data_IF_730956958244
#
_entry.id   IF_730956958244
#
_cell.length_a   1.000
_cell.length_b   1.000
_cell.length_c   1.000
_cell.angle_alpha   90.00
_cell.angle_beta   90.00
_cell.angle_gamma   90.00
#
_symmetry.space_group_name_H-M   'P 1'
#
loop_
_entity.id
_entity.type
_entity.pdbx_description
1 polymer ?
#
# COMPACT_ATOMS: atom_id res chain seq x y z
N UNK A 1 -18.63 -23.80 12.20
CA UNK A 1 -18.40 -22.56 11.73
C UNK A 1 -17.80 -21.35 12.70
N UNK A 2 -17.14 -20.62 11.98
CA UNK A 2 -15.95 -19.75 12.58
C UNK A 2 -16.62 -18.67 13.36
N UNK A 3 -16.90 -17.99 14.71
CA UNK A 3 -17.37 -16.98 15.12
C UNK A 3 -16.43 -16.10 15.07
N UNK A 4 -17.06 -14.53 14.88
CA UNK A 4 -15.93 -13.52 14.79
C UNK A 4 -16.18 -13.06 16.47
N UNK A 5 -17.96 -13.10 16.68
CA UNK A 5 -17.84 -12.43 18.17
C UNK A 5 -19.15 -13.47 18.63
N UNK A 6 -20.06 -13.10 19.30
CA UNK A 6 -21.27 -14.29 19.94
C UNK A 6 -22.36 -13.64 18.27
N UNK A 7 -22.27 -12.95 18.46
CA UNK A 7 -23.78 -12.81 17.03
C UNK A 7 -23.00 -12.66 15.80
N UNK A 8 -21.82 -12.66 15.50
CA UNK A 8 -21.22 -12.47 14.08
C UNK A 8 -20.59 -14.28 13.43
N UNK A 9 -20.91 -14.46 12.85
CA UNK A 9 -20.47 -15.41 12.25
C UNK A 9 -20.22 -15.48 10.80
N UNK A 10 -18.91 -16.02 10.30
CA UNK A 10 -18.07 -15.82 9.26
C UNK A 10 -18.56 -17.04 8.54
N UNK A 11 -19.60 -16.86 7.21
CA UNK A 11 -19.92 -17.84 6.51
C UNK A 11 -19.33 -17.88 4.87
N UNK A 12 -18.29 -17.35 4.69
CA UNK A 12 -17.26 -17.30 3.54
C UNK A 12 -16.72 -18.89 3.45
N UNK A 13 -15.84 -18.71 1.98
CA UNK A 13 -15.60 -19.50 1.00
C UNK A 13 -13.79 -19.52 1.14
N UNK A 14 -13.05 -20.67 0.88
CA UNK A 14 -11.11 -20.21 0.38
C UNK A 14 -11.78 -21.10 -1.36
N UNK A 15 -10.87 -20.21 -2.35
CA UNK A 15 -10.59 -20.62 -3.43
C UNK A 15 -9.29 -20.88 -3.93
N UNK A 16 -8.68 -22.53 -3.88
CA UNK A 16 -7.47 -22.64 -4.37
C UNK A 16 -7.43 -23.07 -5.45
N UNK A 17 -8.54 -22.97 -6.52
CA UNK A 17 -8.60 -23.12 -7.90
C UNK A 17 -8.15 -22.35 -8.79
N UNK A 18 -8.30 -20.81 -7.93
CA UNK A 18 -7.98 -19.30 -8.81
C UNK A 18 -6.33 -19.71 -8.74
N UNK A 19 -5.99 -19.40 -10.34
CA UNK A 19 -4.78 -19.25 -10.42
C UNK A 19 -4.11 -17.57 -10.42
N UNK A 20 -5.42 -16.72 -11.20
CA UNK A 20 -4.79 -15.92 -11.17
C UNK A 20 -6.31 -14.93 -10.70
N UNK A 21 -6.02 -13.73 -9.83
CA UNK A 21 -7.31 -13.39 -9.30
C UNK A 21 -7.53 -11.83 -10.38
N UNK A 22 -8.67 -11.26 -10.61
CA UNK A 22 -8.80 -10.43 -11.48
C UNK A 22 -8.21 -10.72 -13.18
N UNK A 23 -8.23 -12.28 -13.27
CA UNK A 23 -6.86 -11.97 -14.26
C UNK A 23 -6.12 -11.66 -14.49
N UNK A 24 -5.56 -11.28 -13.24
CA UNK A 24 -4.08 -10.63 -13.50
C UNK A 24 -3.39 -10.74 -12.46
N UNK A 25 -3.57 -10.93 -11.11
CA UNK A 25 -2.62 -11.32 -10.09
C UNK A 25 -2.33 -12.83 -9.89
N UNK A 26 -0.98 -12.98 -9.81
CA UNK A 26 -0.78 -14.53 -9.39
C UNK A 26 -1.34 -15.32 -8.16
N UNK A 27 -1.91 -15.58 -8.00
CA UNK A 27 -2.52 -15.89 -6.06
C UNK A 27 -2.15 -17.85 -6.15
N UNK A 28 -1.21 -17.99 -5.63
CA UNK A 28 -0.29 -19.41 -5.13
C UNK A 28 -0.85 -20.01 -3.96
N UNK A 29 -1.20 -19.30 -2.95
CA UNK A 29 -1.81 -19.54 -1.80
C UNK A 29 -3.77 -19.51 -2.16
N UNK A 30 -4.24 -19.41 -3.46
CA UNK A 30 -5.46 -19.16 -3.62
C UNK A 30 -6.61 -17.82 -2.80
N UNK A 31 -7.92 -17.54 -3.03
CA UNK A 31 -8.19 -16.56 -2.28
C UNK A 31 -9.14 -16.61 -1.08
N UNK A 32 -9.64 -15.94 -0.42
CA UNK A 32 -10.81 -16.18 0.23
C UNK A 32 -11.84 -15.23 -0.31
N UNK A 33 -12.82 -15.27 -0.29
CA UNK A 33 -14.50 -15.02 -0.60
C UNK A 33 -14.65 -14.66 0.61
N UNK A 34 -15.22 -13.44 1.64
CA UNK A 34 -15.89 -13.45 2.71
C UNK A 34 -17.42 -12.82 2.59
N UNK A 35 -18.00 -13.96 3.84
CA UNK A 35 -19.24 -13.38 4.11
C UNK A 35 -19.38 -13.15 5.45
N UNK A 36 -20.27 -12.85 5.94
CA UNK A 36 -20.62 -12.95 7.23
C UNK A 36 -22.41 -12.84 7.45
N UNK A 37 -22.95 -13.50 8.48
CA UNK A 37 -23.97 -13.34 9.17
C UNK A 37 -24.08 -12.61 10.48
N UNK A 38 -24.95 -11.84 10.73
CA UNK A 38 -25.13 -11.19 12.23
C UNK A 38 -26.82 -11.89 12.69
N UNK A 39 -26.86 -11.83 13.91
CA UNK A 39 -27.91 -12.90 14.41
C UNK A 39 -28.34 -11.60 15.78
N UNK A 40 -29.62 -10.54 15.06
CA UNK A 40 -29.82 -10.07 15.64
C UNK A 40 -31.44 -10.77 15.90
N UNK A 41 -32.21 -9.72 16.77
CA UNK A 41 -34.03 -9.88 16.08
C UNK A 41 -34.51 -10.04 14.89
N UNK A 42 -33.41 -9.21 14.07
CA UNK A 42 -33.55 -9.12 12.56
C UNK A 42 -32.36 -9.73 11.74
N UNK A 43 -32.20 -10.88 11.47
CA UNK A 43 -30.66 -11.55 10.84
C UNK A 43 -30.28 -10.66 9.54
N UNK A 44 -28.96 -10.71 9.33
CA UNK A 44 -28.75 -9.69 8.40
C UNK A 44 -27.46 -10.43 7.77
N UNK A 45 -27.29 -10.89 6.32
CA UNK A 45 -26.02 -11.34 5.97
C UNK A 45 -25.22 -10.37 4.96
N UNK A 46 -24.38 -10.23 4.90
CA UNK A 46 -23.28 -9.13 4.43
C UNK A 46 -22.64 -10.00 3.49
N UNK A 47 -22.36 -9.16 1.82
CA UNK A 47 -22.04 -10.07 1.33
C UNK A 47 -22.25 -10.94 0.55
N UNK A 48 -21.82 -11.86 -0.56
CA UNK A 48 -22.24 -12.53 -1.27
C UNK A 48 -20.94 -13.17 -1.41
N UNK A 49 -20.69 -14.47 -2.43
CA UNK A 49 -19.30 -14.62 -3.03
C UNK A 49 -19.00 -15.48 -4.67
N UNK A 50 -18.20 -15.38 -4.60
CA UNK A 50 -17.62 -16.01 -6.29
C UNK A 50 -18.70 -16.82 -6.80
N UNK A 51 -19.23 -16.78 -8.09
CA UNK A 51 -19.96 -17.51 -8.70
C UNK A 51 -19.47 -18.84 -8.74
N UNK A 52 -18.86 -19.32 -8.80
CA UNK A 52 -17.86 -20.98 -8.38
C UNK A 52 -18.64 -21.78 -6.79
N UNK A 53 -18.52 -20.79 -5.72
CA UNK A 53 -18.77 -20.98 -4.48
C UNK A 53 -20.59 -21.29 -3.94
N UNK A 54 -21.14 -20.86 -4.77
CA UNK A 54 -22.81 -20.75 -4.45
C UNK A 54 -23.47 -21.61 -3.90
N UNK A 55 -23.22 -22.98 -4.00
CA UNK A 55 -23.90 -24.17 -3.23
C UNK A 55 -23.26 -24.16 -1.61
N UNK A 56 -22.08 -24.01 -1.75
CA UNK A 56 -21.37 -24.28 -0.34
C UNK A 56 -21.73 -23.02 0.66
N UNK A 57 -21.60 -21.51 0.04
CA UNK A 57 -21.68 -20.31 0.55
C UNK A 57 -23.06 -20.18 1.14
N UNK A 58 -24.20 -20.80 0.32
CA UNK A 58 -25.67 -20.69 0.81
C UNK A 58 -25.93 -22.30 1.97
N UNK A 59 -25.24 -23.51 1.85
CA UNK A 59 -25.13 -23.89 2.67
C UNK A 59 -24.62 -23.70 4.15
N UNK A 60 -23.24 -22.58 4.05
CA UNK A 60 -22.49 -21.96 5.48
C UNK A 60 -23.72 -21.37 5.58
N UNK A 61 -24.25 -20.32 4.80
CA UNK A 61 -25.81 -19.43 5.28
C UNK A 61 -26.52 -20.03 6.27
N UNK A 62 -27.35 -21.57 5.77
CA UNK A 62 -28.00 -21.83 6.04
C UNK A 62 -27.57 -22.51 7.74
N UNK A 63 -26.56 -23.03 7.49
CA UNK A 63 -25.50 -23.70 9.40
C UNK A 63 -26.60 -22.46 10.02
N UNK A 64 -25.38 -21.03 9.79
CA UNK A 64 -25.53 -19.76 10.35
C UNK A 64 -26.66 -19.49 11.17
N UNK A 65 -27.78 -19.71 9.91
CA UNK A 65 -29.13 -18.98 10.54
C UNK A 65 -29.77 -20.43 11.31
N UNK A 66 -29.42 -21.97 11.26
CA UNK A 66 -29.67 -22.57 12.41
C UNK A 66 -31.38 -22.68 12.29
N UNK A 67 -32.23 -22.62 10.91
CA UNK A 67 -33.38 -22.60 10.66
C UNK A 67 -34.52 -20.84 10.82
N UNK A 68 -34.01 -20.02 10.87
CA UNK A 68 -34.01 -18.74 10.96
C UNK A 68 -34.18 -18.32 9.48
N UNK A 69 -34.84 -17.32 9.03
CA UNK A 69 -34.79 -16.80 8.09
C UNK A 69 -34.14 -15.49 8.05
N UNK A 70 -33.26 -14.83 6.98
CA UNK A 70 -32.56 -13.89 6.88
C UNK A 70 -33.76 -12.45 6.60
N UNK A 71 -33.85 -11.31 7.19
CA UNK A 71 -34.23 -10.44 7.09
C UNK A 71 -33.39 -9.34 5.77
N UNK A 72 -32.18 -9.37 5.98
CA UNK A 72 -31.34 -8.30 5.49
C UNK A 72 -30.40 -9.13 4.91
N UNK A 73 -30.12 -8.57 3.27
CA UNK A 73 -28.68 -9.03 2.33
C UNK A 73 -28.14 -7.59 2.75
N UNK A 74 -27.46 -7.08 2.78
CA UNK A 74 -26.33 -5.96 2.77
C UNK A 74 -25.14 -5.98 1.66
N UNK A 75 -25.24 -5.25 0.99
CA UNK A 75 -24.57 -5.51 -0.03
C UNK A 75 -23.47 -4.31 -0.04
N UNK A 76 -22.10 -4.57 0.24
CA UNK A 76 -21.33 -3.70 0.54
C UNK A 76 -20.49 -3.17 -0.71
N UNK A 77 -20.52 -4.09 -2.15
CA UNK A 77 -19.54 -4.33 -3.30
C UNK A 77 -20.26 -4.76 -4.13
N UNK A 78 -20.65 -4.00 -5.69
CA UNK A 78 -20.90 -4.78 -6.62
C UNK A 78 -20.34 -5.99 -7.29
N UNK A 79 -18.93 -5.90 -7.01
CA UNK A 79 -17.48 -6.86 -7.59
C UNK A 79 -18.30 -8.42 -7.94
N UNK A 80 -18.38 -8.87 -8.90
CA UNK A 80 -18.85 -10.15 -9.05
C UNK A 80 -18.46 -11.23 -8.25
N UNK A 81 -17.19 -11.45 -7.39
CA UNK A 81 -16.67 -12.02 -6.70
C UNK A 81 -17.14 -12.02 -5.21
N UNK A 82 -18.11 -10.81 -4.90
CA UNK A 82 -18.91 -10.56 -3.65
C UNK A 82 -20.51 -10.45 -4.45
N UNK A 83 -20.69 -10.35 -5.18
CA UNK A 83 -21.76 -10.27 -5.50
C UNK A 83 -22.71 -11.20 -6.60
N UNK A 84 -22.34 -11.83 -6.94
CA UNK A 84 -22.87 -13.06 -8.00
C UNK A 84 -23.73 -13.43 -7.54
N UNK A 85 -23.98 -13.94 -6.37
CA UNK A 85 -24.72 -14.77 -5.95
C UNK A 85 -26.09 -13.90 -4.95
N UNK A 86 -26.17 -12.76 -5.28
CA UNK A 86 -27.83 -11.94 -4.78
C UNK A 86 -28.60 -12.61 -5.48
N UNK A 87 -28.51 -12.85 -6.21
CA UNK A 87 -29.98 -13.46 -6.82
C UNK A 87 -30.14 -14.90 -6.63
N UNK A 88 -29.54 -15.52 -6.43
CA UNK A 88 -29.64 -16.86 -5.85
C UNK A 88 -29.98 -17.05 -4.33
N UNK A 89 -29.47 -15.97 -3.70
CA UNK A 89 -30.23 -15.29 -2.34
C UNK A 89 -31.34 -15.09 -2.04
N UNK A 90 -31.55 -14.38 -3.01
CA UNK A 90 -32.91 -13.80 -3.14
C UNK A 90 -34.17 -15.09 -3.41
N UNK A 91 -33.88 -15.72 -4.18
CA UNK A 91 -34.58 -16.89 -5.09
C UNK A 91 -34.74 -17.94 -3.65
N UNK A 92 -33.48 -18.03 -2.77
CA UNK A 92 -33.64 -19.13 -1.79
C UNK A 92 -34.32 -18.36 -0.93
N UNK A 93 -34.45 -17.18 -0.23
CA UNK A 93 -35.16 -16.22 0.86
C UNK A 93 -35.99 -14.95 0.20
N UNK A 94 -36.82 -15.27 -0.02
CA UNK A 94 -37.69 -14.03 -1.26
C UNK A 94 -38.24 -13.05 -0.12
N UNK A 95 -38.48 -13.48 1.20
CA UNK A 95 -39.02 -11.93 1.72
C UNK A 95 -37.82 -11.22 2.50
N UNK A 96 -35.88 -11.59 1.93
CA UNK A 96 -35.60 -10.62 2.44
C UNK A 96 -35.20 -9.60 1.74
N UNK A 97 -34.79 -8.40 2.25
CA UNK A 97 -34.57 -7.26 1.98
C UNK A 97 -33.41 -6.79 1.48
N UNK A 98 -32.64 -6.45 0.36
CA UNK A 98 -31.23 -6.26 -0.54
C UNK A 98 -31.14 -4.59 0.01
N UNK A 99 -30.16 -4.22 1.44
CA UNK A 99 -29.67 -3.17 1.19
C UNK A 99 -28.79 -2.94 0.50
N UNK A 100 -28.77 -1.30 -0.05
CA UNK A 100 -27.65 -0.78 -0.68
C UNK A 100 -27.56 0.75 -0.93
N UNK A 101 -26.70 1.49 -1.39
CA UNK A 101 -27.03 2.87 -2.24
C UNK A 101 -27.53 2.90 -3.27
N UNK A 102 -27.49 3.96 -4.08
CA UNK A 102 -28.40 4.15 -5.26
C UNK A 102 -27.62 4.07 -6.27
N UNK A 103 -26.00 3.78 -6.19
CA UNK A 103 -25.27 3.24 -7.14
C UNK A 103 -25.65 1.61 -7.05
N UNK A 104 -25.17 1.01 -5.90
CA UNK A 104 -25.45 -0.40 -5.67
C UNK A 104 -26.54 -1.08 -7.06
N UNK A 105 -27.92 -0.51 -6.88
CA UNK A 105 -28.94 -0.79 -7.29
C UNK A 105 -28.99 -0.45 -8.71
N UNK A 106 -28.43 0.56 -9.30
CA UNK A 106 -28.11 0.59 -10.61
C UNK A 106 -27.00 -0.29 -11.40
N UNK A 107 -26.08 -0.48 -11.04
CA UNK A 107 -24.96 -1.67 -11.14
C UNK A 107 -26.29 -3.26 -11.10
N UNK A 108 -26.45 -3.59 -10.29
CA UNK A 108 -27.38 -4.34 -10.16
C UNK A 108 -28.24 -4.56 -11.16
N UNK A 109 -29.29 -3.94 -11.56
CA UNK A 109 -29.90 -3.83 -12.58
C UNK A 109 -29.31 -3.93 -14.11
N UNK A 110 -28.49 -3.82 -14.23
CA UNK A 110 -26.80 -3.92 -15.21
C UNK A 110 -26.63 -5.18 -15.55
N UNK A 111 -26.40 -5.61 -14.09
CA UNK A 111 -25.73 -7.01 -14.11
C UNK A 111 -26.88 -8.35 -14.03
N UNK A 112 -27.90 -8.30 -13.21
CA UNK A 112 -29.19 -8.86 -13.46
C UNK A 112 -29.97 -9.01 -14.62
N UNK A 113 -30.11 -7.79 -15.12
CA UNK A 113 -31.29 -7.65 -16.20
C UNK A 113 -32.44 -7.22 -15.53
N UNK A 114 -32.86 -6.55 -14.51
CA UNK A 114 -33.98 -6.38 -13.65
C UNK A 114 -34.25 -6.01 -11.95
N UNK A 115 -34.98 -5.34 -11.86
CA UNK A 115 -35.06 -4.40 -10.78
C UNK A 115 -35.22 -5.77 -9.48
N UNK A 116 -34.85 -6.00 -8.21
CA UNK A 116 -35.12 -6.39 -7.32
C UNK A 116 -36.57 -6.02 -6.18
N UNK A 117 -37.26 -6.63 -6.11
CA UNK A 117 -38.94 -5.95 -5.35
C UNK A 117 -38.78 -5.44 -4.17
N UNK A 118 -37.80 -6.13 -3.50
CA UNK A 118 -38.13 -6.02 -1.75
C UNK A 118 -36.30 -5.17 -1.50
N UNK A 119 -36.05 -4.15 -2.19
CA UNK A 119 -35.37 -3.26 -1.51
C UNK A 119 -34.87 -1.86 -0.65
N UNK A 120 -33.85 -1.60 0.16
CA UNK A 120 -34.11 -0.63 1.00
C UNK A 120 -32.49 0.47 0.48
N UNK A 121 -32.91 1.66 0.29
CA UNK A 121 -31.67 2.29 -0.36
C UNK A 121 -31.26 3.40 0.99
N UNK A 122 -29.95 2.80 0.99
CA UNK A 122 -29.64 4.19 2.46
C UNK A 122 -28.34 5.15 2.02
N UNK A 123 -28.83 6.45 2.97
CA UNK A 123 -27.43 7.07 2.12
C UNK A 123 -26.44 7.36 3.33
N UNK A 124 -25.48 7.99 2.91
CA UNK A 124 -23.98 8.26 3.69
C UNK A 124 -24.27 8.45 5.07
N UNK A 125 -23.99 7.96 6.10
CA UNK A 125 -23.94 8.09 7.91
C UNK A 125 -25.42 7.46 8.11
N UNK A 126 -26.42 7.11 7.01
CA UNK A 126 -27.82 6.55 7.76
C UNK A 126 -27.18 5.12 8.56
N UNK A 127 -28.42 5.16 9.27
CA UNK A 127 -28.39 3.82 10.15
C UNK A 127 -29.47 2.49 10.31
N UNK A 128 -29.63 1.62 10.09
CA UNK A 128 -30.40 0.20 10.25
C UNK A 128 -30.67 -0.40 11.34
N UNK A 129 -31.31 -0.32 12.57
CA UNK A 129 -31.38 -0.86 13.94
C UNK A 129 -31.74 -2.55 13.37
N UNK A 130 -31.22 -3.46 13.72
CA UNK A 130 -31.71 -4.91 13.70
C UNK A 130 -32.53 -5.59 14.77
N UNK A 131 -32.32 -4.92 15.86
CA UNK A 131 -32.74 -4.98 17.65
C UNK A 131 -31.13 -4.83 18.20
N UNK A 132 -30.43 -5.28 18.99
CA UNK A 132 -29.29 -4.82 19.44
C UNK A 132 -28.32 -4.14 18.70
N UNK A 133 -27.97 -4.86 17.14
CA UNK A 133 -27.15 -4.04 16.54
C UNK A 133 -27.88 -3.03 15.68
N UNK A 134 -26.80 -2.39 15.52
CA UNK A 134 -26.99 -1.45 14.59
C UNK A 134 -25.85 -1.01 13.96
N UNK A 135 -26.11 -0.69 12.48
CA UNK A 135 -25.45 -0.79 11.24
C UNK A 135 -25.53 0.71 10.82
N UNK A 136 -24.33 1.38 10.75
CA UNK A 136 -23.83 2.66 10.14
C UNK A 136 -23.26 2.58 8.68
N UNK A 137 -23.66 3.38 7.64
CA UNK A 137 -23.31 2.68 6.75
C UNK A 137 -22.36 4.14 6.31
N UNK A 138 -21.26 3.45 5.85
CA UNK A 138 -20.22 4.88 5.41
C UNK A 138 -20.04 5.07 3.34
N UNK A 139 -19.98 5.50 3.14
CA UNK A 139 -19.63 5.81 1.53
C UNK A 139 -18.76 5.72 1.23
N UNK A 140 -17.64 4.64 0.39
CA UNK A 140 -16.27 4.60 0.71
C UNK A 140 -15.99 5.05 -1.33
N UNK A 141 -16.49 6.11 -2.39
CA UNK A 141 -16.54 5.73 -3.46
C UNK A 141 -15.20 5.64 -4.20
N UNK A 142 -14.73 5.00 -4.95
CA UNK A 142 -13.79 5.10 -5.89
C UNK A 142 -12.59 3.92 -4.84
N UNK A 143 -13.13 3.10 -3.97
CA UNK A 143 -12.25 2.42 -2.86
C UNK A 143 -12.94 0.76 -2.99
N UNK A 144 -13.00 0.08 -4.14
CA UNK A 144 -12.10 0.72 -5.10
C UNK A 144 -13.24 1.08 -6.69
N UNK A 145 -14.48 0.75 -6.34
CA UNK A 145 -15.63 1.06 -7.38
C UNK A 145 -16.16 1.82 -6.92
N UNK A 146 -17.55 2.78 -7.75
CA UNK A 146 -18.03 3.90 -7.18
C UNK A 146 -19.33 3.80 -6.20
N UNK A 147 -19.57 2.51 -6.16
CA UNK A 147 -20.80 2.46 -5.15
C UNK A 147 -20.32 1.73 -3.74
N UNK A 148 -18.75 1.79 -3.64
CA UNK A 148 -18.95 0.94 -2.29
C UNK A 148 -18.77 1.67 -1.13
N UNK A 149 -19.63 0.82 -0.10
CA UNK A 149 -19.55 1.11 1.13
C UNK A 149 -19.12 0.66 2.09
N UNK A 150 -18.73 0.83 3.14
CA UNK A 150 -18.33 0.08 4.55
C UNK A 150 -20.00 -0.33 5.41
N UNK A 151 -20.18 -0.75 6.31
CA UNK A 151 -20.78 -0.83 7.23
C UNK A 151 -19.78 -1.22 8.78
N UNK A 152 -20.70 -0.06 9.72
CA UNK A 152 -20.00 -0.29 10.85
C UNK A 152 -21.02 -0.65 11.55
N UNK A 153 -20.83 -1.46 12.76
CA UNK A 153 -21.65 -2.32 13.98
C UNK A 153 -21.13 -1.42 15.09
N UNK A 154 -22.25 -0.42 15.45
CA UNK A 154 -22.05 -0.15 16.88
C UNK A 154 -22.00 -0.45 18.40
N UNK A 155 -22.53 -2.00 17.93
CA UNK A 155 -22.69 -2.95 19.17
C UNK A 155 -21.25 -3.77 19.59
N UNK A 156 -20.98 -4.53 18.67
CA UNK A 156 -20.02 -5.13 18.24
C UNK A 156 -18.29 -4.45 18.37
N UNK A 157 -18.69 -3.31 17.84
CA UNK A 157 -17.55 -2.56 17.60
C UNK A 157 -16.39 -2.89 16.27
N UNK A 158 -17.81 -3.54 15.07
CA UNK A 158 -17.17 -4.38 14.19
C UNK A 158 -17.17 -3.48 12.63
N UNK A 159 -16.17 -3.05 11.71
CA UNK A 159 -16.33 -2.99 10.74
C UNK A 159 -16.17 -3.66 9.58
N UNK A 160 -17.38 -3.74 9.01
CA UNK A 160 -17.44 -4.78 7.62
C UNK A 160 -17.33 -3.66 6.15
N UNK A 161 -15.38 -4.14 5.93
CA UNK A 161 -14.85 -3.40 5.33
C UNK A 161 -14.97 -3.09 3.74
N UNK A 162 -15.83 -3.94 2.90
CA UNK A 162 -15.35 -4.06 1.60
C UNK A 162 -13.94 -4.65 1.42
N UNK A 163 -13.65 -4.62 0.14
CA UNK A 163 -12.12 -4.49 0.02
C UNK A 163 -10.97 -4.16 0.96
N UNK A 164 -11.57 -2.92 1.47
CA UNK A 164 -10.38 -2.32 2.60
C UNK A 164 -9.81 -3.20 3.34
N UNK A 165 -8.75 -3.34 3.68
CA UNK A 165 -7.91 -4.33 4.36
C UNK A 165 -8.07 -5.64 4.31
N UNK A 166 -8.37 -6.11 3.20
CA UNK A 166 -8.30 -7.71 2.83
C UNK A 166 -6.49 -7.98 2.03
N UNK A 167 -6.43 -9.04 1.58
CA UNK A 167 -4.68 -9.37 1.33
C UNK A 167 -5.43 -10.66 0.55
N UNK A 168 -4.69 -10.71 -0.32
CA UNK A 168 -4.61 -12.00 -1.20
C UNK A 168 -3.87 -13.22 -0.69
N UNK A 169 -4.63 -14.48 -1.15
CA UNK A 169 -4.43 -15.75 0.03
C UNK A 169 -5.57 -16.22 0.40
N UNK A 170 -6.11 -17.29 0.30
CA UNK A 170 -6.77 -18.24 1.46
C UNK A 170 -6.95 -18.15 3.11
N UNK A 171 -7.85 -18.44 3.78
CA UNK A 171 -8.08 -18.66 5.20
C UNK A 171 -7.17 -19.87 6.05
N UNK A 172 -6.80 -20.89 4.87
CA UNK A 172 -6.06 -21.69 5.49
C UNK A 172 -4.66 -22.11 5.16
N UNK A 173 -4.67 -20.38 5.21
CA UNK A 173 -2.90 -20.68 5.19
C UNK A 173 -2.31 -19.59 5.87
N UNK A 174 -0.89 -20.17 6.43
CA UNK A 174 -0.20 -19.21 7.36
C UNK A 174 0.75 -18.58 6.23
N UNK A 175 0.48 -17.08 6.36
CA UNK A 175 1.33 -15.89 5.91
C UNK A 175 1.41 -14.37 6.84
N UNK A 176 2.18 -14.07 6.41
CA UNK A 176 2.06 -12.52 6.85
C UNK A 176 1.17 -11.42 6.38
N UNK A 177 0.48 -10.95 7.02
CA UNK A 177 -0.35 -9.93 6.51
C UNK A 177 -0.34 -8.99 5.48
N UNK A 178 0.79 -8.00 6.34
CA UNK A 178 1.32 -7.07 5.35
C UNK A 178 1.72 -7.07 4.00
N UNK A 179 2.67 -8.10 3.76
CA UNK A 179 2.98 -8.58 2.54
C UNK A 179 1.87 -8.41 1.37
N UNK A 180 1.17 -9.64 1.30
CA UNK A 180 0.04 -9.32 0.41
C UNK A 180 -0.76 -8.98 0.70
N UNK A 181 -1.64 -8.06 1.72
CA UNK A 181 -1.88 -6.60 1.48
C UNK A 181 -1.56 -5.65 1.33
N UNK A 182 0.11 -5.39 0.92
CA UNK A 182 0.48 -4.27 0.36
C UNK A 182 0.28 -4.65 -1.25
N UNK A 183 0.49 -6.09 -1.79
CA UNK A 183 0.51 -6.53 -3.02
C UNK A 183 -0.96 -6.15 -3.22
N UNK A 184 -1.61 -6.96 -2.96
CA UNK A 184 -3.29 -6.37 -2.98
C UNK A 184 -3.96 -4.63 -3.09
N UNK A 185 -3.55 -3.90 -1.63
CA UNK A 185 -3.87 -2.50 -1.95
C UNK A 185 -2.92 -1.97 -2.71
N UNK A 186 -2.04 -2.20 -3.28
CA UNK A 186 -1.25 -1.22 -4.92
C UNK A 186 -1.73 -2.02 -5.86
N UNK A 187 -2.09 -2.88 -5.81
CA UNK A 187 -3.06 -3.58 -6.97
C UNK A 187 -4.46 -3.02 -7.39
N UNK A 188 -4.89 -3.62 -6.35
CA UNK A 188 -6.57 -3.07 -6.59
C UNK A 188 -6.42 -1.04 -6.83
N UNK A 189 -6.63 -0.89 -5.78
CA UNK A 189 -6.81 0.76 -5.18
C UNK A 189 -6.24 1.49 -4.72
N UNK A 190 -4.48 0.82 -4.93
CA UNK A 190 -3.42 2.00 -5.32
C UNK A 190 -3.56 3.76 -5.63
N UNK A 191 -4.10 3.51 -6.67
CA UNK A 191 -4.48 4.54 -7.34
C UNK A 191 -4.67 5.84 -6.48
N UNK A 192 -6.25 4.96 -5.73
CA UNK A 192 -7.35 5.93 -4.44
C UNK A 192 -6.99 6.49 -3.52
N UNK A 193 -5.66 6.51 -3.43
CA UNK A 193 -4.93 7.04 -2.07
C UNK A 193 -6.25 8.36 -1.41
N UNK A 194 -6.24 8.89 -2.41
CA UNK A 194 -7.08 10.02 -1.32
C UNK A 194 -8.60 9.71 -1.29
N UNK A 195 -8.80 9.08 -1.70
CA UNK A 195 -10.52 8.60 -1.57
C UNK A 195 -10.08 7.53 0.14
N UNK A 196 -9.03 6.74 0.05
CA UNK A 196 -8.90 5.76 0.73
C UNK A 196 -8.36 6.84 2.19
N UNK A 197 -7.68 7.66 2.06
CA UNK A 197 -7.29 9.11 3.11
C UNK A 197 -8.90 9.38 3.41
N UNK A 198 -9.55 9.66 2.52
CA UNK A 198 -10.99 10.64 3.10
C UNK A 198 -12.28 9.53 3.96
N UNK A 199 -11.66 8.20 3.42
CA UNK A 199 -12.26 7.01 4.42
C UNK A 199 -11.94 6.94 5.66
N UNK A 200 -10.53 6.62 5.59
CA UNK A 200 -9.83 6.50 7.03
C UNK A 200 -10.22 7.21 7.73
N UNK A 201 -10.13 8.97 7.45
CA UNK A 201 -10.53 10.13 8.28
C UNK A 201 -12.40 9.76 8.96
N UNK A 202 -13.07 9.41 8.13
CA UNK A 202 -14.54 9.06 8.70
C UNK A 202 -14.24 7.91 9.55
N UNK A 203 -13.88 6.65 9.25
CA UNK A 203 -13.43 5.68 10.08
C UNK A 203 -12.89 6.12 11.78
N UNK A 204 -11.96 7.03 11.34
CA UNK A 204 -10.95 7.85 13.07
C UNK A 204 -12.27 8.02 13.91
N UNK A 205 -13.86 8.18 13.42
CA UNK A 205 -14.48 8.96 14.49
C UNK A 205 -14.85 7.74 14.55
N UNK A 206 -14.78 6.43 14.34
CA UNK A 206 -15.59 5.41 15.02
C UNK A 206 -14.73 4.52 16.26
N UNK A 207 -15.56 4.04 16.60
CA UNK A 207 -14.93 2.89 18.10
C UNK A 207 -14.62 1.93 17.27
N UNK A 208 -13.59 1.22 16.41
CA UNK A 208 -13.94 0.20 15.89
C UNK A 208 -12.38 -0.55 16.69
N UNK A 209 -12.91 -1.92 17.18
CA UNK A 209 -12.23 -2.78 17.55
C UNK A 209 -12.34 -4.05 16.35
N UNK A 210 -12.53 -4.40 15.47
CA UNK A 210 -12.67 -5.15 14.61
C UNK A 210 -13.04 -4.98 13.00
N UNK A 211 -12.28 -5.74 12.49
CA UNK A 211 -12.34 -5.25 11.11
C UNK A 211 -12.59 -6.41 10.35
N UNK A 212 -13.68 -7.01 9.18
CA UNK A 212 -14.17 -7.47 8.62
C UNK A 212 -14.42 -7.46 7.18
N UNK A 213 -13.05 -7.83 6.32
CA UNK A 213 -12.85 -7.79 5.26
C UNK A 213 -13.66 -8.37 4.03
N UNK A 214 -13.37 -8.47 2.97
CA UNK A 214 -14.48 -8.95 2.09
C UNK A 214 -13.09 -10.31 1.79
N UNK A 215 -12.25 -9.82 1.82
CA UNK A 215 -10.79 -10.94 1.68
C UNK A 215 -9.73 -10.92 2.88
N UNK A 216 -9.47 -11.90 3.08
CA UNK A 216 -8.48 -12.40 4.14
C UNK A 216 -8.64 -12.14 5.01
N UNK A 217 -7.57 -12.22 6.10
CA UNK A 217 -8.52 -12.46 7.61
C UNK A 217 -9.18 -11.17 8.52
N UNK A 218 -10.19 -11.58 9.26
CA UNK A 218 -10.61 -10.58 9.75
C UNK A 218 -9.19 -10.13 11.21
N UNK A 219 -9.27 -9.09 11.27
CA UNK A 219 -8.51 -8.23 12.29
C UNK A 219 -9.10 -7.62 13.29
N UNK A 220 -8.52 -8.60 14.51
CA UNK A 220 -9.11 -8.50 15.44
C UNK A 220 -7.94 -7.60 16.92
N UNK A 221 -6.86 -7.36 16.17
CA UNK A 221 -5.75 -7.06 17.37
C UNK A 221 -5.27 -6.08 17.33
N UNK A 222 -3.94 -5.46 16.63
CA UNK A 222 -3.27 -4.40 16.92
C UNK A 222 -3.83 -3.76 15.54
N UNK A 223 -4.88 -2.97 15.56
CA UNK A 223 -5.48 -2.19 14.58
C UNK A 223 -4.97 -0.88 14.07
N UNK A 224 -3.96 0.18 15.22
CA UNK A 224 -3.01 0.60 14.68
C UNK A 224 -1.89 0.53 14.07
N UNK A 225 -1.67 -0.87 13.44
CA UNK A 225 -0.60 -1.64 12.70
C UNK A 225 -1.24 -1.24 11.47
N UNK A 226 -2.36 -2.00 11.40
CA UNK A 226 -3.26 -1.97 9.88
C UNK A 226 -3.80 -0.52 9.83
N UNK A 227 -4.12 0.32 10.64
CA UNK A 227 -4.29 0.99 9.73
C UNK A 227 -3.43 2.43 9.46
N UNK A 228 -2.36 2.01 10.35
CA UNK A 228 -0.92 2.98 9.98
C UNK A 228 -0.25 2.59 8.64
N UNK A 229 -0.41 1.09 8.06
CA UNK A 229 -0.53 1.04 7.11
C UNK A 229 -0.94 1.16 6.03
N UNK A 230 -2.13 1.07 5.98
CA UNK A 230 -2.96 2.23 5.20
C UNK A 230 -2.92 3.81 4.59
N UNK A 231 -2.51 4.12 5.82
CA UNK A 231 -2.77 5.40 6.17
C UNK A 231 -1.35 5.94 5.51
N UNK A 232 -0.09 5.08 5.56
CA UNK A 232 0.92 4.76 4.58
C UNK A 232 0.79 5.00 3.47
N UNK A 233 -0.08 3.89 2.95
CA UNK A 233 0.01 3.66 1.61
C UNK A 233 -0.49 4.55 0.57
N UNK A 234 -2.01 4.90 1.34
CA UNK A 234 -2.87 5.85 0.38
C UNK A 234 -1.83 7.32 0.70
N UNK A 235 -1.00 7.77 1.58
CA UNK A 235 -0.39 8.80 1.67
C UNK A 235 0.65 8.91 0.53
N UNK A 236 1.00 7.86 0.16
CA UNK A 236 1.73 7.89 -1.01
C UNK A 236 3.35 7.90 -0.19
N UNK A 237 3.09 7.49 0.99
CA UNK A 237 4.29 7.63 2.09
C UNK A 237 5.40 6.36 2.00
N UNK A 238 6.95 6.73 2.38
CA UNK A 238 7.49 5.62 2.04
C UNK A 238 7.43 4.71 3.83
N UNK A 239 7.41 3.60 3.83
CA UNK A 239 6.73 2.13 4.73
C UNK A 239 7.94 1.73 5.28
N UNK A 240 9.33 1.83 4.50
CA UNK A 240 10.21 0.84 4.53
C UNK A 240 11.53 1.84 4.05
N UNK A 241 12.44 1.75 5.11
CA UNK A 241 14.08 2.28 4.68
C UNK A 241 14.55 0.87 3.84
N UNK A 242 14.99 1.94 2.52
CA UNK A 242 15.84 0.77 1.27
C UNK A 242 15.82 1.40 0.26
N UNK A 243 16.03 0.74 -0.65
CA UNK A 243 16.34 1.27 -2.13
C UNK A 243 15.70 -0.36 -3.31
N UNK A 244 15.38 -0.24 -4.04
CA UNK A 244 14.85 -1.24 -4.98
C UNK A 244 14.79 -0.74 -6.22
N UNK A 245 15.73 -1.96 -6.84
CA UNK A 245 16.18 -1.90 -8.19
C UNK A 245 15.69 -2.72 -8.99
N UNK A 246 14.91 -1.95 -9.84
CA UNK A 246 14.07 -2.67 -11.03
C UNK A 246 15.19 -2.66 -12.35
N UNK A 247 15.10 -3.92 -12.98
CA UNK A 247 15.75 -4.04 -13.93
C UNK A 247 15.45 -5.12 -15.13
N UNK A 248 15.87 -4.83 -16.50
CA UNK A 248 16.17 -5.64 -17.47
C UNK A 248 17.20 -6.06 -18.44
N UNK A 249 17.52 -7.09 -18.51
CA UNK A 249 19.08 -7.15 -19.21
C UNK A 249 18.66 -8.35 -20.22
N UNK A 250 19.43 -8.29 -21.68
CA UNK A 250 18.79 -8.87 -22.81
C UNK A 250 20.33 -10.18 -22.61
N UNK A 251 21.73 -9.68 -22.66
CA UNK A 251 22.88 -10.17 -22.39
C UNK A 251 23.56 -10.29 -21.45
N UNK A 252 23.05 -9.75 -20.27
CA UNK A 252 23.47 -9.64 -18.99
C UNK A 252 24.73 -8.78 -18.63
N UNK A 253 24.57 -7.64 -19.40
CA UNK A 253 25.66 -6.90 -18.90
C UNK A 253 25.08 -5.75 -17.86
N UNK A 254 23.72 -5.56 -18.64
CA UNK A 254 22.76 -4.11 -17.39
C UNK A 254 22.87 -5.18 -15.92
N UNK A 255 22.83 -6.69 -16.24
CA UNK A 255 22.48 -7.27 -14.89
C UNK A 255 24.28 -7.12 -14.03
N UNK A 256 25.09 -7.52 -14.40
CA UNK A 256 26.40 -7.41 -14.08
C UNK A 256 26.22 -5.88 -13.50
N UNK A 257 25.79 -4.78 -14.04
CA UNK A 257 26.21 -2.98 -13.47
C UNK A 257 24.95 -3.51 -12.33
N UNK A 258 23.60 -3.36 -12.35
CA UNK A 258 22.78 -4.02 -11.06
C UNK A 258 23.41 -4.46 -9.93
N UNK A 259 23.91 -5.45 -10.24
CA UNK A 259 24.49 -6.19 -8.85
C UNK A 259 25.82 -5.38 -8.49
N UNK A 260 26.62 -4.78 -9.14
CA UNK A 260 27.64 -4.34 -8.40
C UNK A 260 27.26 -2.69 -7.77
N UNK A 261 26.18 -2.24 -8.24
CA UNK A 261 25.39 -1.36 -7.59
C UNK A 261 24.62 -1.37 -6.80
N UNK A 262 24.12 -2.81 -6.47
CA UNK A 262 23.17 -3.39 -5.24
C UNK A 262 24.57 -4.08 -4.14
N UNK A 263 25.69 -4.28 -4.68
CA UNK A 263 26.28 -3.97 -3.78
C UNK A 263 27.33 -3.18 -3.04
N UNK A 264 27.37 -2.09 -3.50
CA UNK A 264 28.15 -0.91 -3.62
C UNK A 264 27.07 -0.19 -2.69
N UNK A 265 25.45 -0.27 -2.60
CA UNK A 265 24.86 0.71 -1.65
C UNK A 265 24.82 -0.13 -0.41
N UNK A 266 24.83 -1.62 -0.59
CA UNK A 266 24.49 -2.29 0.82
C UNK A 266 26.01 -1.72 1.92
N UNK A 267 27.07 -2.19 0.81
CA UNK A 267 28.30 -1.30 1.72
C UNK A 267 28.62 -0.22 2.47
N UNK A 268 27.57 0.84 1.50
CA UNK A 268 27.28 2.35 1.88
C UNK A 268 26.12 2.67 3.31
N UNK A 269 26.13 1.18 3.78
CA UNK A 269 24.86 1.17 4.89
C UNK A 269 23.29 1.25 4.63
N UNK A 270 22.90 0.86 3.19
CA UNK A 270 21.81 1.05 2.56
C UNK A 270 20.93 -0.17 3.74
N UNK A 271 19.90 -0.43 4.44
CA UNK A 271 19.22 -1.32 5.31
C UNK A 271 18.73 -1.99 4.63
N UNK A 272 18.34 -1.92 3.14
CA UNK A 272 17.87 -3.12 2.74
C UNK A 272 17.74 -2.40 1.00
N UNK A 273 18.41 -3.41 0.46
CA UNK A 273 18.66 -3.18 -1.68
C UNK A 273 17.63 -4.14 -1.81
N UNK A 274 16.87 -4.29 -2.45
CA UNK A 274 15.73 -5.36 -3.37
C UNK A 274 16.27 -5.24 -4.91
N UNK A 275 16.17 -6.09 -5.57
CA UNK A 275 16.61 -6.66 -7.00
C UNK A 275 15.53 -7.19 -7.67
N UNK A 276 14.98 -7.00 -8.78
CA UNK A 276 13.87 -7.46 -8.89
C UNK A 276 14.55 -7.31 -10.98
N UNK A 277 14.31 -8.39 -11.06
CA UNK A 277 14.64 -8.85 -12.82
C UNK A 277 13.00 -9.01 -13.22
N UNK A 278 12.77 -7.57 -13.65
CA UNK A 278 11.49 -7.51 -14.36
C UNK A 278 10.97 -9.02 -15.51
N UNK A 279 11.93 -9.16 -16.05
CA UNK A 279 11.98 -10.45 -16.92
C UNK A 279 11.69 -11.65 -16.21
N UNK A 280 11.72 -11.90 -14.94
CA UNK A 280 11.53 -13.38 -14.71
C UNK A 280 10.79 -13.48 -13.37
N UNK A 281 10.71 -11.70 -12.15
CA UNK A 281 10.03 -12.11 -10.99
C UNK A 281 8.61 -11.87 -11.39
N UNK A 282 7.91 -11.67 -10.11
CA UNK A 282 6.08 -11.25 -10.23
C UNK A 282 6.09 -9.92 -10.51
N UNK A 283 5.87 -9.39 -11.41
CA UNK A 283 5.40 -7.77 -11.70
C UNK A 283 4.82 -7.19 -10.53
N UNK A 284 3.77 -7.90 -10.12
CA UNK A 284 2.90 -6.84 -9.16
C UNK A 284 3.51 -7.11 -7.59
N UNK A 285 4.42 -7.86 -7.43
CA UNK A 285 5.99 -8.09 -6.44
C UNK A 285 6.56 -6.61 -6.32
N UNK A 286 7.06 -6.63 -7.85
CA UNK A 286 8.19 -5.82 -7.95
C UNK A 286 7.34 -4.38 -8.18
N UNK A 287 6.39 -3.95 -8.51
CA UNK A 287 5.14 -2.78 -8.12
C UNK A 287 5.11 -2.54 -6.32
N UNK A 288 4.77 -3.55 -5.80
CA UNK A 288 4.70 -3.37 -4.30
C UNK A 288 5.60 -2.66 -3.79
N UNK A 289 7.41 -3.38 -4.39
CA UNK A 289 8.35 -3.05 -3.68
C UNK A 289 9.01 -1.55 -3.77
N UNK A 290 7.88 -0.93 -5.05
CA UNK A 290 8.68 0.16 -6.08
C UNK A 290 7.56 1.44 -4.77
N UNK A 291 6.31 1.06 -4.62
CA UNK A 291 5.73 1.80 -3.32
C UNK A 291 6.06 1.29 -1.57
N UNK A 292 6.93 0.49 -1.88
CA UNK A 292 7.45 0.20 -0.04
C UNK A 292 8.70 1.22 -0.14
N UNK A 293 9.61 1.75 -0.93
CA UNK A 293 10.61 2.11 -0.41
C UNK A 293 10.45 3.60 -1.12
N UNK A 294 11.76 4.34 -0.82
CA UNK A 294 11.55 5.77 -0.63
C UNK A 294 12.69 6.20 -2.19
N UNK A 295 13.17 5.05 -2.49
CA UNK A 295 14.38 5.19 -3.66
C UNK A 295 13.91 3.87 -4.99
N UNK A 296 14.29 4.35 -5.68
CA UNK A 296 13.97 3.30 -7.09
C UNK A 296 14.98 3.70 -8.16
N UNK A 297 15.52 2.47 -8.33
CA UNK A 297 16.87 2.38 -9.57
C UNK A 297 15.90 1.48 -11.02
N UNK A 298 16.33 2.51 -11.57
CA UNK A 298 15.39 2.07 -13.16
C UNK A 298 16.35 1.79 -13.93
N UNK A 299 17.17 0.52 -14.33
CA UNK A 299 18.38 0.09 -15.04
C UNK A 299 17.42 -1.04 -16.22
N UNK A 300 17.71 -0.36 -17.63
CA UNK A 300 17.17 -1.26 -18.85
C UNK A 300 18.17 -0.99 -20.16
N UNK A 301 18.32 -1.43 -21.14
CA UNK A 301 18.48 -1.47 -22.21
C UNK A 301 17.56 -1.14 -23.47
N UNK A 302 18.16 0.01 -24.41
CA UNK A 302 17.44 0.90 -25.37
C UNK A 302 16.75 -0.49 -26.31
N UNK A 303 15.67 -0.53 -26.18
CA UNK A 303 15.26 -1.68 -27.18
C UNK A 303 14.19 -1.29 -28.38
N UNK A 304 14.36 -1.31 -29.63
CA UNK A 304 14.11 -0.41 -31.13
C UNK A 304 13.73 0.92 -30.47
N UNK A 305 15.08 1.77 -29.84
CA UNK A 305 14.90 3.21 -30.38
C UNK A 305 13.64 3.17 -28.48
N UNK A 306 13.70 2.31 -28.14
CA UNK A 306 12.78 2.29 -26.96
C UNK A 306 13.06 1.63 -25.82
N UNK A 307 11.83 1.50 -25.25
CA UNK A 307 12.22 0.88 -23.54
C UNK A 307 11.66 -0.78 -23.56
N UNK A 308 12.74 -0.99 -23.23
CA UNK A 308 12.64 -3.24 -23.47
C UNK A 308 11.24 -2.93 -22.52
N UNK A 309 10.52 -4.23 -23.00
CA UNK A 309 8.58 -4.09 -22.88
C UNK A 309 8.35 -4.31 -21.21
N UNK A 310 9.30 -4.94 -20.68
CA UNK A 310 8.82 -5.31 -19.32
C UNK A 310 9.42 -4.37 -18.26
N UNK A 311 10.38 -3.06 -18.77
CA UNK A 311 10.84 -2.26 -18.42
C UNK A 311 9.12 -1.19 -18.52
N UNK A 312 8.96 -0.62 -19.72
CA UNK A 312 8.03 -0.32 -19.76
C UNK A 312 5.83 -0.92 -19.55
N UNK A 313 6.23 -1.60 -19.00
CA UNK A 313 5.04 -2.55 -18.15
C UNK A 313 5.08 -1.69 -16.84
N UNK A 314 6.35 -2.12 -16.46
CA UNK A 314 6.44 -1.95 -14.96
C UNK A 314 6.29 -0.78 -14.61
N UNK A 315 6.86 0.81 -15.50
CA UNK A 315 6.46 2.00 -15.28
C UNK A 315 5.02 2.55 -15.54
N UNK A 316 4.48 1.69 -16.57
CA UNK A 316 3.05 1.89 -16.51
C UNK A 316 2.19 1.60 -15.49
N UNK A 317 2.70 -0.02 -15.06
CA UNK A 317 1.86 -0.25 -13.60
C UNK A 317 2.16 0.77 -12.48
N UNK A 318 3.42 1.98 -12.42
CA UNK A 318 3.95 2.47 -11.29
C UNK A 318 2.90 3.47 -11.80
N UNK A 319 2.50 4.08 -12.86
CA UNK A 319 2.37 5.88 -13.33
C UNK A 319 0.31 5.62 -13.52
N UNK A 320 -0.17 4.74 -13.48
CA UNK A 320 -1.23 4.30 -13.42
C UNK A 320 -2.14 4.45 -12.03
N UNK A 321 -1.06 3.99 -11.23
CA UNK A 321 -1.38 3.86 -9.91
C UNK A 321 -0.75 5.21 -9.23
N UNK A 322 -0.75 6.04 -9.62
CA UNK A 322 -0.01 7.57 -8.89
C UNK A 322 1.32 7.74 -8.67
N UNK A 323 2.05 6.68 -8.91
CA UNK A 323 3.45 6.78 -8.11
C UNK A 323 3.68 8.33 -8.08
N UNK A 324 4.45 8.59 -6.78
CA UNK A 324 5.12 9.77 -6.36
C UNK A 324 5.55 10.03 -5.43
N UNK A 325 6.10 11.29 -5.03
CA UNK A 325 7.36 11.31 -3.61
C UNK A 325 8.16 10.43 -3.85
N UNK A 326 9.14 10.04 -4.76
CA UNK A 326 9.96 9.26 -4.70
C UNK A 326 11.61 9.75 -5.30
N UNK A 327 12.33 9.15 -4.94
CA UNK A 327 13.70 9.55 -6.09
C UNK A 327 13.87 8.60 -6.82
N UNK A 328 14.18 8.74 -8.08
CA UNK A 328 14.72 7.90 -8.97
C UNK A 328 16.01 7.62 -9.41
N UNK A 329 16.54 6.73 -9.59
CA UNK A 329 17.53 6.47 -10.78
C UNK A 329 17.95 5.41 -11.67
N UNK A 330 18.29 6.77 -12.67
CA UNK A 330 18.44 5.93 -14.07
C UNK A 330 19.46 5.63 -14.39
N UNK A 331 19.78 3.79 -15.33
CA UNK A 331 20.39 3.45 -15.95
C UNK A 331 20.31 2.64 -16.92
N UNK A 332 21.04 3.13 -17.98
CA UNK A 332 20.79 3.00 -19.64
C UNK A 332 21.52 1.67 -20.04
N UNK A 333 21.72 0.84 -20.82
CA UNK A 333 22.63 0.17 -21.56
C UNK A 333 22.11 0.40 -23.24
N UNK A 334 22.59 0.92 -24.32
CA UNK A 334 23.01 1.12 -25.74
C UNK A 334 24.56 0.85 -26.63
N UNK A 335 24.61 0.20 -27.35
CA UNK A 335 25.89 0.34 -28.30
C UNK A 335 25.70 1.55 -29.20
N UNK A 336 24.94 1.86 -29.83
CA UNK A 336 24.99 2.61 -30.79
C UNK A 336 23.74 4.02 -30.64
N UNK A 337 22.87 4.35 -29.81
CA UNK A 337 21.66 5.22 -29.78
C UNK A 337 21.16 4.61 -28.76
N UNK A 338 21.88 4.99 -27.06
CA UNK A 338 20.68 4.76 -26.19
C UNK A 338 20.25 5.85 -25.78
N UNK A 339 19.05 5.69 -25.57
CA UNK A 339 17.71 6.44 -25.38
C UNK A 339 16.67 6.16 -24.27
N UNK A 340 16.87 4.86 -23.60
CA UNK A 340 16.15 4.86 -22.23
C UNK A 340 15.94 5.59 -20.91
N UNK A 341 17.22 6.18 -20.92
CA UNK A 341 17.02 7.07 -19.43
C UNK A 341 16.01 7.89 -19.75
N UNK A 342 16.52 8.65 -20.93
CA UNK A 342 15.43 9.88 -21.56
C UNK A 342 14.07 9.80 -21.36
N UNK A 343 13.90 8.28 -22.29
CA UNK A 343 12.10 7.80 -21.85
C UNK A 343 11.46 7.65 -20.63
N UNK A 344 12.53 6.78 -19.79
CA UNK A 344 12.05 6.40 -18.13
C UNK A 344 11.88 7.88 -17.93
N UNK A 345 12.27 9.01 -17.75
CA UNK A 345 12.22 10.09 -17.30
C UNK A 345 11.07 10.66 -17.90
N UNK A 346 10.74 11.09 -18.83
CA UNK A 346 9.82 11.53 -19.45
C UNK A 346 8.21 10.61 -19.01
N UNK A 347 8.61 9.32 -18.73
CA UNK A 347 7.56 8.62 -18.33
C UNK A 347 6.69 9.22 -16.92
N UNK A 348 7.61 9.71 -15.99
CA UNK A 348 7.45 10.07 -14.92
C UNK A 348 6.76 11.76 -15.14
N UNK A 349 7.01 12.32 -16.55
CA UNK A 349 6.26 13.76 -15.73
C UNK A 349 4.93 14.47 -15.55
N UNK A 350 3.91 13.28 -15.54
CA UNK A 350 2.70 13.35 -14.92
C UNK A 350 2.89 12.84 -12.98
N UNK A 351 4.00 12.13 -12.75
CA UNK A 351 4.01 12.00 -11.35
C UNK A 351 4.46 13.54 -10.16
N UNK A 352 3.63 13.28 -9.32
CA UNK A 352 4.42 14.30 -8.27
C UNK A 352 5.17 14.29 -7.40
N UNK A 353 5.54 15.44 -7.29
CA UNK A 353 7.12 15.39 -6.40
C UNK A 353 8.27 13.97 -6.59
N UNK A 354 8.47 13.58 -8.01
CA UNK A 354 9.93 12.88 -8.23
C UNK A 354 10.96 13.59 -8.46
N UNK A 355 12.05 13.32 -7.54
CA UNK A 355 13.57 13.33 -7.58
C UNK A 355 14.05 12.56 -8.77
N UNK A 356 14.88 13.27 -9.55
CA UNK A 356 16.05 12.15 -10.61
C UNK A 356 17.52 12.36 -9.91
N UNK A 357 17.98 11.36 -9.15
CA UNK A 357 19.42 11.23 -8.87
C UNK A 357 20.09 11.06 -10.14
N UNK A 358 21.19 11.74 -9.83
CA UNK A 358 22.43 11.99 -10.48
C UNK A 358 23.57 10.61 -10.11
N UNK A 359 25.04 10.54 -10.62
CA UNK A 359 24.52 10.72 -12.33
C UNK A 359 23.77 9.78 -12.94
N UNK A 360 23.47 10.14 -14.20
CA UNK A 360 22.89 9.18 -14.83
C UNK A 360 23.65 8.05 -15.85
N UNK A 361 23.90 6.98 -15.55
CA UNK A 361 24.72 6.13 -15.80
C UNK A 361 24.11 5.49 -17.31
N UNK A 362 24.79 5.68 -18.35
CA UNK A 362 25.63 5.24 -19.94
C UNK A 362 26.19 4.12 -20.02
N UNK A 363 25.44 3.00 -20.27
CA UNK A 363 26.57 1.73 -20.23
C UNK A 363 26.66 1.24 -22.29
N UNK A 364 27.37 1.76 -22.32
CA UNK A 364 27.89 1.23 -23.88
C UNK A 364 28.36 -0.29 -23.89
N UNK A 365 27.14 -0.83 -24.16
CA UNK A 365 27.91 -2.86 -24.69
C UNK A 365 27.78 -3.29 -22.74
N UNK A 366 29.38 -2.79 -22.78
CA UNK A 366 29.50 -3.33 -21.23
C UNK A 366 29.92 -2.26 -20.66
N UNK A 367 30.29 -3.05 -19.12
CA UNK A 367 31.07 -1.60 -18.52
C UNK A 367 32.09 -1.18 -18.04
N UNK A 368 32.59 0.17 -18.65
CA UNK A 368 33.73 0.42 -18.81
C UNK A 368 34.46 1.28 -16.84
N UNK A 369 35.82 1.32 -17.06
CA UNK A 369 36.43 1.96 -16.04
C UNK A 369 35.15 3.10 -15.39
N UNK A 370 34.72 4.34 -16.70
CA UNK A 370 34.21 5.48 -15.84
C UNK A 370 33.24 5.22 -15.50
N UNK A 371 32.09 4.14 -16.03
CA UNK A 371 31.14 3.54 -15.32
C UNK A 371 31.05 2.74 -14.06
N UNK A 372 32.58 2.70 -13.51
CA UNK A 372 32.62 1.90 -11.93
C UNK A 372 32.54 3.06 -11.13
N UNK A 373 33.57 4.33 -11.82
CA UNK A 373 33.57 5.22 -10.93
C UNK A 373 31.76 6.06 -10.70
N UNK A 374 31.42 6.44 -11.92
CA UNK A 374 29.41 6.94 -11.74
C UNK A 374 28.62 5.62 -10.93
N UNK A 375 29.05 4.39 -10.72
CA UNK A 375 28.03 3.57 -10.27
C UNK A 375 28.81 3.95 -8.62
N UNK A 376 30.27 4.55 -7.76
CA UNK A 376 30.55 4.74 -6.71
C UNK A 376 29.72 5.74 -6.04
N UNK A 377 29.63 6.93 -6.98
CA UNK A 377 29.24 8.51 -7.15
C UNK A 377 27.37 8.23 -6.79
N UNK A 378 26.69 7.30 -7.41
CA UNK A 378 25.49 7.23 -7.78
C UNK A 378 24.84 6.75 -6.59
N UNK A 379 25.81 5.53 -5.96
CA UNK A 379 25.60 4.95 -4.83
C UNK A 379 25.62 5.64 -3.47
N UNK A 380 26.97 6.42 -3.85
CA UNK A 380 27.09 7.34 -2.51
C UNK A 380 25.81 8.49 -2.24
N UNK A 381 25.48 9.10 -3.75
CA UNK A 381 24.14 10.07 -3.74
C UNK A 381 22.94 9.08 -3.42
N UNK A 382 22.60 8.14 -3.40
CA UNK A 382 21.43 6.99 -2.86
C UNK A 382 21.61 7.15 -1.58
N UNK A 383 22.45 6.84 -0.96
CA UNK A 383 22.94 6.36 0.33
C UNK A 383 23.48 7.57 1.16
N UNK A 384 23.41 8.82 0.91
CA UNK A 384 23.92 10.11 1.46
C UNK A 384 23.57 10.05 2.72
N UNK A 385 22.02 9.85 3.13
CA UNK A 385 21.25 9.74 4.48
C UNK A 385 21.64 8.36 5.15
N UNK A 386 21.95 7.13 4.88
CA UNK A 386 22.48 6.17 5.09
C UNK A 386 23.76 6.18 5.61
N UNK A 387 24.65 6.80 5.37
CA UNK A 387 26.23 7.27 5.49
C UNK A 387 25.78 8.27 6.37
N UNK A 388 25.40 9.07 6.20
CA UNK A 388 25.58 10.36 7.49
C UNK A 388 24.47 9.96 8.80
N UNK A 389 23.84 8.96 8.72
CA UNK A 389 23.72 8.11 10.19
C UNK A 389 24.57 7.46 10.47
N UNK A 390 25.65 6.63 9.85
CA UNK A 390 26.83 5.66 10.48
C UNK A 390 27.61 5.69 11.13
N UNK A 391 27.90 5.96 12.41
CA UNK A 391 29.15 5.92 13.41
C UNK A 391 30.64 6.01 12.78
N UNK A 392 30.32 4.55 11.58
CA UNK A 392 31.77 4.43 11.03
C UNK A 392 31.78 5.25 9.98
N UNK A 393 30.81 6.10 8.99
CA UNK A 393 30.95 6.02 7.95
C UNK A 393 30.43 7.54 7.57
N UNK A 394 29.44 7.97 8.43
CA UNK A 394 29.07 9.55 8.46
C UNK A 394 30.75 10.58 8.42
N UNK A 395 30.53 11.42 8.08
CA UNK A 395 31.17 12.72 7.77
C UNK A 395 30.66 13.76 8.84
N UNK A 396 31.72 13.55 10.26
CA UNK A 396 31.36 13.64 11.48
C UNK A 396 31.42 15.56 11.31
N UNK A 397 31.74 16.13 10.24
CA UNK A 397 32.19 17.68 10.01
C UNK A 397 32.10 17.92 8.40
N UNK A 398 30.32 18.24 8.48
CA UNK A 398 29.58 18.50 7.43
C UNK A 398 29.66 20.28 7.64
N UNK A 399 30.61 20.95 7.01
CA UNK A 399 30.86 22.25 7.54
C UNK A 399 29.77 23.23 6.46
N UNK A 400 28.88 22.53 5.53
CA UNK A 400 28.07 22.70 4.69
C UNK A 400 26.54 23.36 5.41
N UNK A 401 26.20 22.92 6.82
CA UNK A 401 25.13 22.72 7.18
C UNK A 401 25.94 24.44 7.71
N UNK A 402 26.74 24.82 8.32
CA UNK A 402 26.68 26.04 8.73
C UNK A 402 26.08 27.50 7.95
N UNK A 403 26.10 26.82 6.18
CA UNK A 403 25.45 27.95 5.17
C UNK A 403 24.06 28.14 5.26
N UNK A 404 23.66 26.57 5.99
CA UNK A 404 22.24 26.77 6.27
C UNK A 404 21.35 27.00 7.33
N UNK A 405 22.08 27.54 8.31
CA UNK A 405 21.80 27.78 9.36
C UNK A 405 20.66 29.04 9.33
N UNK A 406 19.26 28.86 9.67
CA UNK A 406 18.00 29.85 9.24
C UNK A 406 17.75 29.78 11.26
N UNK A 407 16.29 30.26 11.56
CA UNK A 407 15.67 30.51 12.45
C UNK A 407 14.94 28.91 12.99
N UNK A 408 15.18 28.68 14.14
CA UNK A 408 14.52 27.14 14.68
C UNK A 408 15.19 27.20 16.01
N UNK A 409 14.66 25.49 16.15
CA UNK A 409 15.05 24.80 17.30
C UNK A 409 16.43 23.88 17.27
N UNK A 410 17.51 24.05 18.01
CA UNK A 410 18.68 23.54 17.73
C UNK A 410 19.22 23.05 19.03
N UNK A 411 20.18 21.23 19.22
CA UNK A 411 20.65 20.80 19.91
C UNK A 411 21.86 21.73 19.94
N UNK A 412 22.71 21.92 21.51
CA UNK A 412 23.80 22.28 20.91
C UNK A 412 24.65 21.56 22.48
N UNK A 413 25.56 20.18 21.97
CA UNK A 413 26.30 19.53 22.81
C UNK A 413 27.51 19.91 23.24
N UNK A 414 28.26 19.92 24.05
CA UNK A 414 29.29 19.65 24.42
C UNK A 414 29.51 18.41 25.35
N UNK A 415 31.42 17.93 24.97
CA UNK A 415 31.82 16.90 26.25
C UNK A 415 33.10 17.28 26.61
N UNK A 416 33.44 16.77 27.77
CA UNK A 416 34.85 17.90 28.69
C UNK A 416 35.99 15.96 28.42
N UNK A 417 35.24 15.63 27.48
CA UNK A 417 35.61 13.93 27.85
C UNK A 417 35.24 12.95 28.82
N UNK A 418 34.77 13.73 29.84
CA UNK A 418 34.19 12.61 30.48
C UNK A 418 32.74 12.24 30.80
N UNK A 419 32.28 13.66 30.28
CA UNK A 419 30.88 13.75 30.00
C UNK A 419 30.28 14.37 29.30
N UNK A 420 28.60 14.06 28.45
CA UNK A 420 28.39 14.84 27.40
C UNK A 420 27.27 15.84 28.04
N UNK A 421 27.05 16.92 27.51
CA UNK A 421 26.25 17.68 28.15
C UNK A 421 25.53 18.45 27.08
N UNK A 422 24.12 18.54 26.54
CA UNK A 422 23.16 19.16 25.85
C UNK A 422 22.41 20.39 26.47
N UNK A 423 21.90 20.81 24.86
CA UNK A 423 20.87 21.92 25.39
C UNK A 423 20.08 22.47 24.56
N UNK A 424 19.03 22.47 23.98
CA UNK A 424 18.05 23.25 22.94
C UNK A 424 17.86 24.86 23.22
N UNK A 425 18.36 25.53 21.78
CA UNK A 425 18.53 27.02 21.38
C UNK A 425 18.07 26.65 20.56
N UNK A 426 17.30 28.44 20.70
CA UNK A 426 16.10 29.05 19.50
C UNK A 426 17.50 29.64 18.56
N UNK A 427 18.37 30.33 18.84
CA UNK A 427 19.58 31.08 17.95
C UNK A 427 20.54 30.95 18.11
N UNK A 428 20.96 30.52 17.17
CA UNK A 428 22.36 30.02 16.72
C UNK A 428 22.51 31.18 15.11
N UNK A 429 23.84 31.80 14.97
CA UNK A 429 23.97 32.61 13.88
C UNK A 429 25.36 32.18 13.56
N UNK A 430 25.91 31.96 11.80
CA UNK A 430 27.18 32.33 11.80
C UNK A 430 28.20 33.55 11.67
N UNK A 431 29.10 33.61 12.77
CA UNK A 431 29.81 34.70 12.25
C UNK A 431 30.75 35.13 11.80
N UNK A 432 31.66 34.31 11.05
CA UNK A 432 32.77 33.84 10.03
C UNK A 432 32.78 32.88 9.25
N UNK A 433 32.59 33.06 8.02
CA UNK A 433 32.72 31.48 7.64
C UNK A 433 34.58 31.46 7.62
N UNK A 434 35.46 32.20 7.54
CA UNK A 434 37.53 32.12 7.23
C UNK A 434 37.54 32.81 8.60
N UNK A 435 37.91 32.15 10.11
CA UNK A 435 37.19 30.75 9.77
C UNK A 435 36.06 30.62 10.03
N UNK A 436 35.52 29.68 9.79
CA UNK A 436 34.38 29.12 10.34
C UNK A 436 34.39 29.27 12.09
N UNK A 437 33.18 30.44 12.44
CA UNK A 437 32.80 30.43 13.73
C UNK A 437 31.08 30.53 13.89
N UNK A 438 30.11 29.87 14.87
CA UNK A 438 29.42 30.51 14.87
C UNK A 438 29.02 31.31 16.21
N UNK A 439 27.87 31.91 16.72
CA UNK A 439 27.78 31.99 17.98
C UNK A 439 26.55 31.31 18.55
N UNK A 440 26.43 31.37 19.45
CA UNK A 440 24.96 30.41 19.87
C UNK A 440 24.72 31.50 21.37
N UNK A 441 23.51 31.81 21.79
CA UNK A 441 22.70 32.23 23.08
C UNK A 441 22.50 31.05 24.01
N UNK A 442 22.80 30.84 25.42
CA UNK A 442 22.41 30.17 26.26
C UNK A 442 21.96 30.59 27.13
N UNK A 443 20.59 30.01 27.37
CA UNK A 443 20.09 30.60 28.52
C UNK A 443 20.86 29.76 30.13
N UNK A 444 21.62 29.71 30.57
CA UNK A 444 22.13 29.38 31.62
C UNK A 444 21.37 28.77 33.09
N UNK A 445 19.59 28.95 32.66
CA UNK A 445 19.22 28.20 33.43
C UNK A 445 18.80 27.20 32.80
N UNK A 446 18.99 26.59 31.61
CA UNK A 446 18.30 25.41 30.57
C UNK A 446 19.15 24.46 31.09
N UNK A 447 19.94 24.14 32.18
CA UNK A 447 20.44 22.71 32.62
C UNK A 447 19.80 21.66 31.50
N UNK A 448 19.95 20.67 30.83
CA UNK A 448 19.99 19.32 30.40
C UNK A 448 19.59 18.49 31.68
N UNK A 449 20.45 17.98 32.31
CA UNK A 449 20.42 17.16 33.39
C UNK A 449 20.74 17.65 35.03
N UNK A 450 20.23 16.69 36.03
CA UNK A 450 20.72 16.53 37.02
C UNK A 450 21.85 14.94 37.18
#
# INVERSE_FOLDING_TARGET
MKKVTNDIIYVGVNDHQVDLFEGQYVVPNGMAYNSYVVLDDKVTVFDTVDANFTHQWLDNVAEALGGRQPDYLVVQHMEPDHSANIKNFVNTYPNATIVGNAKTFAMMEQFFGGKFENTLVVGNGESLCTGRHTFTFVFAPMVHWPEVMVTYDSTDKVLFSADGFGKFGALDVEEDWACEARRYYIGIVGKYGAQVQALLKKAAELDIQIICPLHGPVLTENLGYYLNLYNTWSSYGVESEGIVIAYTSVYGNTKKAVELLAEKLRTRGCPKVVVNDLARCDMAEAVEDAFRYGKLVLATTTYNAELFPFMRTFIDHLTERNFQNRTIALMENGSWAPTAARIMKESFAKSKNISFAEPVITIKSALSPANMEELDALADELCMEYIARSDKTANKQDLSALFNIGYGLYVVTSTDGKKDNGLIVNTITQVTNTPNRVAVTINKENYSHH
#
